data_IF_198942242501
#
_entry.id   IF_198942242501
#
_cell.length_a   1.000
_cell.length_b   1.000
_cell.length_c   1.000
_cell.angle_alpha   90.00
_cell.angle_beta   90.00
_cell.angle_gamma   90.00
#
_symmetry.space_group_name_H-M   'P 1'
#
loop_
_entity.id
_entity.type
_entity.pdbx_description
1 polymer ?
#
# COMPACT_ATOMS: atom_id res chain seq x y z
N UNK A 1 3.80 19.33 9.34
CA UNK A 1 4.52 20.18 8.42
C UNK A 1 2.85 20.54 7.48
N UNK A 2 2.02 20.24 7.65
CA UNK A 2 0.90 20.77 7.38
C UNK A 2 -0.26 21.80 8.07
N UNK A 3 0.17 21.80 9.14
CA UNK A 3 -0.27 22.79 10.21
C UNK A 3 -0.20 24.12 10.32
N UNK A 4 1.33 24.44 9.91
CA UNK A 4 1.54 25.98 10.01
C UNK A 4 1.90 26.36 9.00
N UNK A 5 0.63 27.77 8.66
CA UNK A 5 1.13 28.24 7.02
C UNK A 5 2.39 28.93 7.68
N UNK A 6 2.98 29.10 6.15
CA UNK A 6 4.41 29.21 6.50
C UNK A 6 4.40 31.04 6.71
N UNK A 7 5.31 31.30 7.71
CA UNK A 7 4.89 33.13 8.19
C UNK A 7 6.19 33.66 7.19
N UNK A 8 6.83 32.88 6.40
CA UNK A 8 7.75 34.04 5.44
C UNK A 8 8.59 32.58 4.40
N UNK A 9 9.35 33.40 3.59
CA UNK A 9 9.11 33.02 2.43
C UNK A 9 10.39 31.36 2.37
N UNK A 10 11.13 31.62 3.33
CA UNK A 10 12.21 30.24 3.67
C UNK A 10 11.54 29.22 4.24
N UNK A 11 10.78 29.57 5.35
CA UNK A 11 9.48 28.36 5.63
C UNK A 11 8.51 27.85 4.75
N UNK A 12 8.40 28.89 3.92
CA UNK A 12 7.81 28.32 2.63
C UNK A 12 8.52 27.55 1.41
N UNK A 13 10.01 27.73 1.57
CA UNK A 13 10.56 26.68 0.76
C UNK A 13 11.18 25.70 1.04
N UNK A 14 11.03 25.84 2.99
CA UNK A 14 11.56 24.45 3.47
C UNK A 14 10.23 23.58 3.42
N UNK A 15 9.41 23.82 3.25
CA UNK A 15 8.08 23.06 2.92
C UNK A 15 7.95 22.35 2.18
N UNK A 16 8.64 22.95 0.64
CA UNK A 16 8.65 22.78 -0.21
C UNK A 16 9.57 21.05 -1.07
N UNK A 17 10.75 20.99 -0.05
CA UNK A 17 11.23 19.79 0.33
C UNK A 17 10.88 18.92 0.77
N UNK A 18 9.31 18.97 1.17
CA UNK A 18 8.62 17.58 1.54
C UNK A 18 7.75 17.35 0.25
N UNK A 19 7.63 18.02 -0.61
CA UNK A 19 6.38 17.45 -1.82
C UNK A 19 6.73 16.56 -2.20
N UNK A 20 8.23 15.52 -2.99
CA UNK A 20 8.04 14.30 -2.99
C UNK A 20 7.75 13.53 -1.93
N UNK A 21 7.84 13.63 -0.83
CA UNK A 21 7.71 12.40 0.13
C UNK A 21 5.66 12.83 0.23
N UNK A 22 5.08 13.42 0.10
CA UNK A 22 3.41 13.78 -0.29
C UNK A 22 3.42 12.89 -1.71
N UNK A 23 3.79 13.46 -2.69
CA UNK A 23 3.48 12.96 -3.84
C UNK A 23 3.82 11.90 -3.81
N UNK A 24 4.71 11.07 -3.50
CA UNK A 24 4.84 9.35 -3.28
C UNK A 24 4.18 8.57 -2.30
N UNK A 25 3.61 9.81 -1.08
CA UNK A 25 2.35 8.97 -0.29
C UNK A 25 1.03 8.50 -1.09
N UNK A 26 0.61 9.93 -1.88
CA UNK A 26 -0.54 10.23 -2.30
C UNK A 26 -0.20 9.14 -3.37
N UNK A 27 0.67 8.67 -4.10
CA UNK A 27 0.54 7.25 -5.38
C UNK A 27 0.15 6.34 -4.95
N UNK A 28 1.15 6.06 -3.49
CA UNK A 28 0.55 4.67 -2.78
C UNK A 28 -0.76 4.77 -2.66
N UNK A 29 -1.19 5.84 -1.99
CA UNK A 29 -3.07 5.55 -1.93
C UNK A 29 -3.59 5.30 -2.87
N UNK A 30 -3.53 6.42 -3.60
CA UNK A 30 -3.83 5.94 -4.78
C UNK A 30 -4.54 4.78 -6.00
N UNK A 31 -3.14 4.01 -5.14
CA UNK A 31 -3.32 2.37 -5.91
C UNK A 31 -4.31 2.22 -5.39
N UNK A 32 -4.08 1.86 -3.99
CA UNK A 32 -5.07 0.98 -3.36
C UNK A 32 -6.63 1.91 -3.41
N UNK A 33 -7.21 3.05 -3.59
CA UNK A 33 -8.28 3.74 -3.93
C UNK A 33 -8.76 3.36 -5.39
N UNK A 34 -7.87 3.47 -6.26
CA UNK A 34 -7.92 2.19 -7.30
C UNK A 34 -8.27 1.26 -7.20
N UNK A 35 -7.68 0.15 -7.00
CA UNK A 35 -8.14 -1.32 -6.11
C UNK A 35 -9.68 -1.28 -5.52
N UNK A 36 -10.22 -0.39 -4.75
CA UNK A 36 -11.36 -0.69 -4.36
C UNK A 36 -12.43 0.01 -5.74
N UNK A 37 -12.04 1.44 -6.14
CA UNK A 37 -12.65 1.89 -7.28
C UNK A 37 -13.17 0.78 -8.26
N UNK A 38 -12.05 -0.16 -8.30
CA UNK A 38 -12.69 -0.95 -9.85
C UNK A 38 -13.27 -2.36 -9.08
N UNK A 39 -12.86 -2.93 -7.54
CA UNK A 39 -14.04 -3.57 -7.09
C UNK A 39 -15.15 -3.09 -6.99
N UNK A 40 -15.50 -2.44 -6.98
CA UNK A 40 -16.86 -1.47 -6.41
C UNK A 40 -17.69 -1.36 -7.94
N UNK A 41 -16.72 -1.03 -8.84
CA UNK A 41 -17.46 -0.43 -10.38
C UNK A 41 -17.62 -1.97 -11.11
N UNK A 42 -16.46 -3.36 -10.81
CA UNK A 42 -16.87 -4.37 -11.34
C UNK A 42 -18.10 -5.28 -10.50
N UNK A 43 -18.38 -5.53 -9.20
CA UNK A 43 -19.00 -6.47 -8.42
C UNK A 43 -20.50 -5.43 -7.92
N UNK A 44 -20.81 -4.37 -7.54
CA UNK A 44 -21.85 -3.16 -7.37
C UNK A 44 -22.36 -4.13 -6.54
N UNK A 45 -21.63 -4.58 -5.41
CA UNK A 45 -21.99 -4.86 -3.87
C UNK A 45 -21.77 -4.05 -2.85
N UNK A 46 -23.14 -4.38 -2.20
CA UNK A 46 -23.65 -3.02 -0.96
C UNK A 46 -24.33 -3.82 0.19
N UNK A 47 -23.76 -5.30 0.31
CA UNK A 47 -23.83 -5.91 1.81
C UNK A 47 -23.03 -5.40 2.67
N UNK A 48 -24.07 -5.99 4.20
CA UNK A 48 -23.26 -5.13 5.30
C UNK A 48 -21.51 -5.38 5.44
N UNK A 49 -21.21 -6.84 4.70
CA UNK A 49 -19.75 -7.20 5.28
C UNK A 49 -18.90 -5.95 4.13
N UNK A 50 -19.35 -6.17 2.83
CA UNK A 50 -18.55 -5.18 2.12
C UNK A 50 -18.41 -3.71 2.29
N UNK A 51 -19.66 -3.27 2.94
CA UNK A 51 -19.80 -2.11 3.27
C UNK A 51 -19.17 -1.36 5.12
N UNK A 52 -18.88 -2.64 5.72
CA UNK A 52 -18.06 -2.66 7.10
C UNK A 52 -16.45 -3.03 6.56
N UNK A 53 -15.95 -3.94 5.44
CA UNK A 53 -14.69 -3.25 5.03
C UNK A 53 -14.64 -2.35 4.44
N UNK A 54 -15.37 -1.61 3.67
CA UNK A 54 -14.90 -0.88 2.54
C UNK A 54 -14.76 1.14 3.59
N UNK A 55 -15.27 1.03 5.09
CA UNK A 55 -15.20 1.37 5.94
C UNK A 55 -13.92 1.77 7.02
N UNK A 56 -13.96 0.00 7.66
CA UNK A 56 -13.00 -0.10 7.85
C UNK A 56 -11.26 0.16 7.15
N UNK A 57 -11.07 0.19 5.81
CA UNK A 57 -10.30 1.22 4.84
C UNK A 57 -10.08 2.39 4.71
N UNK A 58 -11.39 3.27 4.92
CA UNK A 58 -11.12 4.61 5.69
C UNK A 58 -10.40 4.57 6.37
N UNK A 59 -10.57 4.26 8.12
CA UNK A 59 -10.09 4.17 8.82
C UNK A 59 -8.53 3.81 8.56
N UNK A 60 -8.09 2.35 8.49
CA UNK A 60 -6.73 2.27 7.73
C UNK A 60 -6.32 3.49 7.09
N UNK A 61 -6.71 4.33 6.17
CA UNK A 61 -6.04 5.11 4.90
C UNK A 61 -5.07 6.43 5.97
N UNK A 62 -6.23 6.82 6.92
CA UNK A 62 -6.64 8.14 8.03
C UNK A 62 -5.09 7.55 8.74
N UNK A 63 -5.41 6.75 9.37
CA UNK A 63 -3.83 5.90 10.60
C UNK A 63 -2.99 5.90 9.26
N UNK A 64 -2.94 5.33 8.04
CA UNK A 64 -1.96 4.66 7.81
C UNK A 64 -1.06 6.08 6.55
N UNK A 65 -1.58 7.07 6.59
CA UNK A 65 -0.95 7.94 6.09
C UNK A 65 0.09 8.96 7.08
N UNK A 66 0.64 8.75 8.16
CA UNK A 66 1.61 8.96 9.11
C UNK A 66 2.28 7.87 9.20
N UNK A 67 2.85 6.75 9.34
CA UNK A 67 3.79 5.78 8.97
C UNK A 67 4.36 6.29 7.33
N UNK A 68 3.33 6.10 6.48
CA UNK A 68 3.90 6.19 5.13
C UNK A 68 4.61 7.84 4.78
N UNK A 69 4.26 8.43 5.54
CA UNK A 69 5.26 10.30 4.84
C UNK A 69 6.35 9.97 5.87
N UNK A 70 6.64 9.41 7.00
CA UNK A 70 7.26 9.21 7.84
C UNK A 70 8.54 8.41 7.49
N UNK A 71 8.13 7.08 6.28
CA UNK A 71 9.21 6.44 5.50
C UNK A 71 9.81 7.04 4.49
N UNK A 72 8.73 7.51 3.69
CA UNK A 72 9.02 8.19 2.44
C UNK A 72 10.02 9.59 2.68
N UNK A 73 9.47 10.41 3.72
CA UNK A 73 10.52 11.69 4.53
C UNK A 73 11.55 11.01 4.49
N UNK A 74 11.64 9.92 5.38
CA UNK A 74 13.46 9.53 5.70
C UNK A 74 14.18 8.77 4.79
N UNK A 75 13.45 8.16 3.46
CA UNK A 75 13.66 7.46 2.45
C UNK A 75 14.25 8.82 1.52
N UNK A 76 13.69 9.88 1.11
CA UNK A 76 14.31 10.68 0.33
C UNK A 76 15.39 11.92 0.99
N UNK A 77 14.80 12.01 2.70
CA UNK A 77 16.19 12.36 3.34
C UNK A 77 17.64 11.83 2.73
N UNK A 78 17.44 10.12 2.63
CA UNK A 78 18.74 9.82 2.45
C UNK A 78 19.27 9.93 1.54
N UNK A 79 18.43 9.28 0.23
CA UNK A 79 18.65 9.29 -1.11
C UNK A 79 19.16 11.17 -1.52
N UNK A 80 19.01 12.25 -0.89
CA UNK A 80 19.40 13.09 -1.66
C UNK A 80 20.51 14.19 -0.66
N UNK A 81 20.73 12.58 0.33
CA UNK A 81 21.88 13.55 1.55
C UNK A 81 21.61 14.81 2.16
N UNK A 82 19.94 14.61 2.13
CA UNK A 82 19.56 15.68 3.62
C UNK A 82 19.29 16.80 2.82
N UNK A 83 19.19 16.70 1.30
CA UNK A 83 18.71 18.17 0.64
C UNK A 83 17.37 17.90 0.92
N UNK A 84 16.48 16.92 0.71
CA UNK A 84 14.85 17.20 0.50
C UNK A 84 14.66 15.81 1.17
N UNK A 85 13.08 16.04 1.69
CA UNK A 85 12.28 14.77 2.77
C UNK A 85 12.98 15.42 4.20
N UNK A 86 12.46 14.40 5.19
CA UNK A 86 13.21 14.92 6.30
C UNK A 86 13.44 13.90 7.53
N UNK A 87 14.51 13.46 7.99
CA UNK A 87 15.09 12.53 8.62
C UNK A 87 13.91 12.29 9.89
N UNK A 88 13.83 11.20 10.29
CA UNK A 88 13.10 10.54 11.57
C UNK A 88 14.24 10.90 12.64
N UNK A 89 13.26 11.56 13.23
CA UNK A 89 13.61 13.13 14.42
C UNK A 89 14.92 12.31 15.14
N UNK A 90 15.71 13.59 15.56
CA UNK A 90 17.25 13.37 16.04
C UNK A 90 17.04 13.00 17.35
N UNK A 91 16.59 12.34 17.62
CA UNK A 91 16.56 11.45 18.57
C UNK A 91 15.64 10.34 18.62
N UNK A 92 15.79 9.49 17.66
CA UNK A 92 15.11 8.30 17.47
C UNK A 92 15.56 7.19 17.55
N UNK A 93 15.50 6.39 18.77
CA UNK A 93 16.44 5.35 19.07
C UNK A 93 16.44 4.34 18.29
N UNK A 94 17.04 3.51 18.27
CA UNK A 94 17.14 2.16 17.35
C UNK A 94 15.54 1.30 17.47
N UNK A 95 14.97 1.02 18.80
CA UNK A 95 13.76 0.72 18.89
C UNK A 95 12.65 1.33 18.28
N UNK A 96 12.46 2.68 18.25
CA UNK A 96 11.74 3.89 17.69
C UNK A 96 11.53 3.48 15.86
N UNK A 97 12.90 3.48 15.37
CA UNK A 97 12.78 3.17 14.19
C UNK A 97 12.00 1.76 13.72
N UNK A 98 12.31 1.16 14.31
CA UNK A 98 11.82 -0.39 14.42
C UNK A 98 10.20 -0.25 14.34
N UNK A 99 10.01 0.42 15.21
CA UNK A 99 8.23 0.59 15.07
C UNK A 99 7.85 1.27 14.17
N UNK A 100 8.62 2.43 13.92
CA UNK A 100 7.76 2.29 12.66
C UNK A 100 7.72 1.93 11.35
N UNK A 101 8.99 1.35 11.22
CA UNK A 101 8.82 0.03 10.22
C UNK A 101 7.70 -0.89 10.48
N UNK A 102 7.42 -1.55 11.86
CA UNK A 102 6.13 -2.33 12.17
C UNK A 102 5.21 -1.64 11.66
N UNK A 103 4.93 -0.72 11.89
CA UNK A 103 3.72 0.42 11.97
C UNK A 103 3.04 0.26 10.69
N UNK A 104 4.44 0.75 10.01
CA UNK A 104 3.68 0.92 8.45
C UNK A 104 3.75 -0.44 7.67
N UNK A 105 4.35 -1.86 8.11
CA UNK A 105 4.22 -3.15 7.44
C UNK A 105 2.89 -3.53 7.94
N UNK A 106 1.94 -2.91 9.07
CA UNK A 106 1.16 -3.57 9.67
C UNK A 106 -0.22 -2.60 9.25
N UNK A 107 -0.20 -1.28 8.52
CA UNK A 107 -0.81 -0.27 7.41
C UNK A 107 -0.81 -1.02 6.42
N UNK A 108 0.07 -1.55 5.81
CA UNK A 108 0.31 -1.98 4.24
C UNK A 108 -0.06 -3.19 4.32
N UNK A 109 -0.26 -4.17 5.35
CA UNK A 109 -0.77 -5.67 5.42
C UNK A 109 -2.15 -5.32 5.10
N UNK A 110 -2.87 -4.72 6.48
CA UNK A 110 -4.42 -3.83 6.96
C UNK A 110 -5.08 -3.66 5.68
N UNK A 111 -4.81 -2.19 4.94
CA UNK A 111 -5.40 -1.88 3.64
C UNK A 111 -5.11 -2.59 2.59
N UNK A 112 -4.23 -3.78 2.24
CA UNK A 112 -4.22 -5.18 0.94
C UNK A 112 -4.95 -5.36 1.58
N UNK A 113 -5.07 -6.40 2.59
CA UNK A 113 -5.81 -7.42 3.05
C UNK A 113 -7.41 -7.50 3.08
N UNK A 114 -7.84 -5.53 3.07
CA UNK A 114 -9.19 -4.64 3.03
C UNK A 114 -9.28 -5.43 1.71
N UNK A 115 -8.80 -4.68 0.71
CA UNK A 115 -8.88 -4.88 -0.73
C UNK A 115 -8.86 -6.48 -1.01
N UNK A 116 -8.74 -7.50 -1.06
CA UNK A 116 -8.23 -9.15 -0.77
C UNK A 116 -9.45 -9.67 -0.50
N UNK A 117 -9.91 -9.33 1.15
CA UNK A 117 -10.96 -9.98 1.73
C UNK A 117 -12.12 -9.08 1.19
N UNK A 118 -12.56 -8.08 0.00
CA UNK A 118 -13.84 -7.56 -0.33
C UNK A 118 -13.67 -8.40 -1.98
N UNK A 119 -12.19 -8.70 -2.67
CA UNK A 119 -12.20 -9.73 -3.68
C UNK A 119 -12.70 -11.66 -3.23
N UNK A 120 -12.62 -11.11 -2.42
CA UNK A 120 -12.99 -12.67 -1.74
C UNK A 120 -14.34 -12.85 -1.15
N UNK A 121 -15.04 -11.43 -0.68
CA UNK A 121 -16.06 -11.44 -0.77
C UNK A 121 -17.12 -11.65 -2.15
N UNK A 122 -16.18 -11.25 -3.07
CA UNK A 122 -17.03 -10.89 -4.09
C UNK A 122 -17.08 -12.63 -4.82
N UNK A 123 -15.43 -13.10 -4.78
CA UNK A 123 -15.69 -14.57 -5.46
C UNK A 123 -16.74 -15.24 -4.37
N UNK A 124 -17.31 -15.25 -3.25
CA UNK A 124 -17.88 -16.28 -2.34
C UNK A 124 -19.16 -15.77 -2.73
N UNK A 125 -19.66 -14.81 -3.58
CA UNK A 125 -20.84 -14.13 -4.16
C UNK A 125 -20.78 -14.76 -5.38
N UNK A 126 -19.88 -15.26 -6.19
CA UNK A 126 -19.92 -15.60 -7.74
C UNK A 126 -21.50 -16.31 -8.05
N UNK A 127 -22.19 -16.62 -7.47
CA UNK A 127 -22.72 -17.41 -8.25
C UNK A 127 -24.14 -16.52 -8.42
N UNK A 128 -24.71 -16.09 -6.89
CA UNK A 128 -25.74 -14.81 -7.13
C UNK A 128 -25.05 -13.69 -8.13
N UNK A 129 -24.00 -13.53 -8.06
CA UNK A 129 -23.22 -12.49 -9.14
C UNK A 129 -23.55 -12.68 -10.64
N UNK A 130 -23.57 -14.18 -10.44
CA UNK A 130 -24.09 -14.68 -11.99
C UNK A 130 -22.65 -14.48 -12.95
N UNK A 131 -21.69 -14.39 -12.29
CA UNK A 131 -19.78 -14.44 -13.03
C UNK A 131 -20.09 -15.00 -14.02
N UNK A 132 -19.75 -14.83 -15.80
CA UNK A 132 -18.94 -15.63 -16.69
C UNK A 132 -17.77 -16.44 -15.88
N UNK A 133 -17.21 -16.74 -17.01
CA UNK A 133 -15.92 -17.83 -16.66
C UNK A 133 -14.70 -17.11 -16.88
N UNK A 134 -15.00 -15.88 -17.70
CA UNK A 134 -13.59 -15.06 -17.86
C UNK A 134 -13.42 -13.93 -16.48
N UNK A 135 -15.02 -13.49 -15.92
CA UNK A 135 -15.22 -12.55 -14.95
C UNK A 135 -14.32 -13.45 -13.54
N UNK A 136 -15.17 -14.61 -13.18
CA UNK A 136 -14.42 -15.73 -12.33
C UNK A 136 -12.86 -15.83 -12.45
N UNK A 137 -12.38 -16.15 -13.71
CA UNK A 137 -10.92 -16.14 -13.93
C UNK A 137 -10.06 -14.38 -13.24
N UNK A 138 -10.87 -13.44 -13.71
CA UNK A 138 -10.42 -12.01 -13.21
C UNK A 138 -10.59 -11.88 -11.97
N UNK A 139 -11.82 -12.26 -10.88
CA UNK A 139 -11.91 -12.39 -9.58
C UNK A 139 -10.78 -13.20 -9.08
N UNK A 140 -10.72 -14.58 -9.59
CA UNK A 140 -9.57 -15.11 -8.97
C UNK A 140 -7.88 -14.55 -9.37
N UNK A 141 -7.62 -13.64 -10.41
CA UNK A 141 -6.80 -12.66 -10.91
C UNK A 141 -6.56 -11.62 -9.41
N UNK A 142 -7.78 -11.01 -9.52
CA UNK A 142 -7.93 -9.99 -8.38
C UNK A 142 -7.38 -10.80 -7.19
N UNK A 143 -7.83 -11.86 -6.15
CA UNK A 143 -7.60 -12.48 -5.18
C UNK A 143 -5.97 -12.64 -4.68
N UNK A 144 -5.05 -13.23 -6.22
CA UNK A 144 -3.70 -13.45 -6.24
C UNK A 144 -2.75 -12.00 -6.59
N UNK A 145 -3.28 -11.32 -7.08
CA UNK A 145 -2.88 -10.08 -7.11
C UNK A 145 -2.62 -9.67 -5.81
N UNK A 146 -3.85 -9.29 -5.12
CA UNK A 146 -3.72 -8.49 -3.35
C UNK A 146 -3.09 -9.40 -2.57
N UNK A 147 -3.16 -10.44 -2.53
CA UNK A 147 -1.83 -11.48 -2.05
C UNK A 147 -0.84 -11.11 -1.90
N UNK A 148 -0.14 -10.58 -3.04
CA UNK A 148 1.03 -10.00 -3.15
C UNK A 148 1.46 -9.03 -2.09
N UNK A 149 0.87 -7.94 -1.89
CA UNK A 149 1.18 -7.01 -1.39
C UNK A 149 1.32 -6.84 0.42
N UNK A 150 -0.18 -8.04 0.82
CA UNK A 150 -0.17 -8.64 1.59
C UNK A 150 1.04 -9.43 2.66
N UNK A 151 1.76 -9.99 1.09
CA UNK A 151 3.07 -11.24 1.77
C UNK A 151 4.22 -10.35 1.80
N UNK A 152 4.27 -9.69 0.95
CA UNK A 152 5.59 -8.67 1.17
C UNK A 152 5.70 -7.82 2.50
N UNK A 153 4.56 -7.50 2.22
CA UNK A 153 4.18 -6.43 4.20
C UNK A 153 4.38 -7.37 5.28
N UNK A 154 4.04 -8.49 5.27
CA UNK A 154 4.17 -9.47 6.33
C UNK A 154 5.66 -10.01 6.71
N UNK A 155 6.52 -10.32 5.24
CA UNK A 155 7.93 -10.70 4.99
C UNK A 155 8.81 -8.90 5.75
N UNK A 156 7.98 -7.59 5.29
CA UNK A 156 8.91 -6.04 5.86
C UNK A 156 8.18 -6.31 7.70
N UNK A 157 7.09 -6.68 8.03
CA UNK A 157 6.94 -7.07 9.16
C UNK A 157 7.91 -7.61 10.47
N UNK A 158 8.12 -9.26 9.85
CA UNK A 158 9.04 -9.40 10.12
C UNK A 158 10.67 -9.05 10.44
N UNK A 159 10.31 -8.95 9.26
CA UNK A 159 12.35 -7.62 9.08
C UNK A 159 12.22 -6.95 9.94
N UNK A 160 11.22 -5.85 10.60
CA UNK A 160 11.18 -4.99 11.39
C UNK A 160 11.63 -5.41 12.62
N UNK A 161 10.59 -6.61 12.83
CA UNK A 161 10.79 -7.26 13.94
C UNK A 161 12.19 -7.54 14.44
N UNK A 162 12.89 -9.02 13.32
CA UNK A 162 14.03 -9.57 13.59
C UNK A 162 15.10 -9.23 13.73
N UNK A 163 15.19 -8.40 12.61
CA UNK A 163 16.59 -7.71 11.94
C UNK A 163 17.78 -6.71 12.87
N UNK A 164 18.33 -6.89 13.20
CA UNK A 164 19.59 -5.82 13.79
C UNK A 164 19.28 -4.36 13.67
N UNK A 165 19.64 -3.50 14.06
CA UNK A 165 19.14 -2.05 13.97
C UNK A 165 19.68 -1.71 12.37
N UNK A 166 21.54 -1.78 12.14
CA UNK A 166 21.97 -1.65 11.24
C UNK A 166 21.40 -2.15 9.92
N UNK A 167 20.56 -3.40 10.05
CA UNK A 167 20.37 -3.58 8.98
C UNK A 167 18.64 -3.65 8.77
N UNK A 168 17.97 -2.31 9.15
CA UNK A 168 16.44 -1.96 9.46
C UNK A 168 16.12 -1.66 7.88
N UNK A 169 17.04 -0.90 7.17
CA UNK A 169 16.62 -0.58 6.01
C UNK A 169 16.15 -1.59 5.36
N UNK A 170 16.47 -2.79 5.24
CA UNK A 170 15.83 -3.69 4.49
C UNK A 170 14.41 -4.29 4.32
N UNK A 171 13.62 -3.48 5.74
CA UNK A 171 12.00 -3.64 6.09
C UNK A 171 11.59 -2.28 5.03
N UNK A 172 12.23 -1.96 4.49
CA UNK A 172 11.90 -0.51 3.98
C UNK A 172 12.10 -0.97 2.28
N UNK A 173 13.46 -1.57 1.93
CA UNK A 173 13.29 -1.85 0.26
C UNK A 173 13.10 -3.43 -0.04
N UNK A 174 12.65 -4.48 0.48
CA UNK A 174 11.63 -5.80 0.60
C UNK A 174 10.30 -5.07 -0.34
N UNK A 175 10.00 -3.48 -0.32
CA UNK A 175 9.04 -3.30 -0.83
C UNK A 175 8.92 -2.67 -2.47
N UNK A 176 10.53 -2.70 -2.79
CA UNK A 176 10.86 -2.39 -3.66
C UNK A 176 10.37 -3.72 -5.00
N UNK A 177 10.11 -5.02 -4.58
CA UNK A 177 10.08 -6.32 -4.96
C UNK A 177 9.02 -5.95 -5.65
N UNK A 178 8.00 -5.13 -5.03
CA UNK A 178 6.57 -5.46 -6.13
C UNK A 178 6.53 -4.53 -7.30
N UNK A 179 7.79 -3.66 -7.45
CA UNK A 179 7.88 -3.23 -9.12
C UNK A 179 7.96 -4.47 -9.97
N UNK A 180 8.42 -5.72 -9.54
CA UNK A 180 8.80 -6.71 -10.42
C UNK A 180 7.73 -7.57 -10.54
N UNK A 181 7.23 -7.86 -8.89
CA UNK A 181 6.01 -9.42 -8.88
C UNK A 181 4.83 -8.11 -9.20
N UNK A 182 4.15 -7.31 -9.12
CA UNK A 182 2.90 -7.33 -9.41
C UNK A 182 2.76 -7.25 -10.95
N UNK A 183 4.06 -6.43 -12.17
CA UNK A 183 3.54 -6.77 -13.06
C UNK A 183 3.94 -8.06 -13.98
N UNK A 184 5.10 -8.77 -13.01
CA UNK A 184 4.98 -10.55 -13.48
C UNK A 184 3.50 -11.15 -13.47
N UNK A 185 2.75 -10.55 -12.01
CA UNK A 185 1.50 -11.42 -11.95
C UNK A 185 0.35 -10.53 -13.37
N UNK A 186 0.47 -9.68 -13.49
CA UNK A 186 -0.17 -8.78 -14.25
C UNK A 186 -0.12 -9.81 -15.63
N UNK A 187 0.79 -9.78 -17.08
CA UNK A 187 1.38 -10.22 -17.55
C UNK A 187 0.96 -11.86 -17.55
N UNK A 188 1.09 -12.63 -16.66
CA UNK A 188 0.60 -13.87 -16.49
C UNK A 188 -1.14 -14.07 -16.25
N UNK A 189 -1.92 -13.24 -16.13
CA UNK A 189 -2.91 -12.69 -15.48
C UNK A 189 -3.62 -12.77 -16.85
N UNK A 190 -2.99 -12.07 -17.98
CA UNK A 190 -3.36 -11.71 -19.34
C UNK A 190 -3.12 -12.60 -20.07
N UNK A 191 -2.19 -12.99 -19.58
CA UNK A 191 -1.91 -14.35 -20.96
C UNK A 191 -3.25 -15.78 -21.07
N UNK A 192 -3.08 -16.09 -19.51
CA UNK A 192 -4.48 -16.65 -18.83
C UNK A 192 -5.63 -16.38 -19.38
N UNK A 193 -6.20 -15.44 -19.21
CA UNK A 193 -7.04 -15.21 -19.64
C UNK A 193 -7.44 -15.02 -21.30
N UNK A 194 -5.99 -14.90 -22.06
CA UNK A 194 -6.32 -15.05 -23.81
C UNK A 194 -6.63 -16.19 -23.80
N UNK A 195 -5.96 -17.30 -23.40
CA UNK A 195 -6.04 -18.73 -23.38
C UNK A 195 -7.18 -19.54 -23.15
N UNK A 196 -8.11 -18.71 -22.05
CA UNK A 196 -9.63 -19.34 -21.57
C UNK A 196 -10.28 -18.74 -22.99
N UNK A 197 -10.15 -17.65 -23.54
CA UNK A 197 -10.85 -16.85 -24.48
C UNK A 197 -10.74 -17.72 -26.10
N UNK A 198 -9.81 -18.37 -26.19
CA UNK A 198 -9.67 -19.07 -27.20
C UNK A 198 -10.20 -20.47 -27.30
N UNK A 199 -10.72 -20.76 -26.12
CA UNK A 199 -11.16 -22.33 -26.22
C UNK A 199 -12.70 -22.06 -26.22
#
# INVERSE_FOLDING_TARGET
AAQQIPDNIQTLLAAFKNVPTFVCSIAVLGIFWRGHWLWSRRYGLEDGASILISWAMIVTILIFIYPLKAIFGAMWYLLSSGQVGQPFSLHTTESQAKTIFAIYALGLIAISAEILLLNLRAWQLREPLRLNERESLVTRGELTGWSIPVSVGIVSLVFALTLPAEQIQWSGWVYLSMIILVPLHHHYLKRRIREAQKK
#
